data_IF_349513405841
#
_entry.id   IF_349513405841
#
_cell.length_a   1.000
_cell.length_b   1.000
_cell.length_c   1.000
_cell.angle_alpha   90.00
_cell.angle_beta   90.00
_cell.angle_gamma   90.00
#
_symmetry.space_group_name_H-M   'P 1'
#
loop_
_entity.id
_entity.type
_entity.pdbx_description
1 polymer ?
#
# COMPACT_ATOMS: atom_id res chain seq x y z
N UNK A 1 20.70 -12.21 -3.79
CA UNK A 1 20.28 -12.27 -5.16
C UNK A 1 18.75 -12.00 -5.09
N UNK A 2 17.48 -11.53 -5.81
CA UNK A 2 16.31 -12.64 -5.37
C UNK A 2 15.78 -13.38 -6.70
N UNK A 3 15.76 -14.50 -6.39
CA UNK A 3 15.09 -15.62 -6.81
C UNK A 3 13.93 -15.50 -7.20
N UNK A 4 13.25 -15.65 -8.48
CA UNK A 4 12.28 -16.07 -9.07
C UNK A 4 12.33 -17.06 -9.52
N UNK A 5 11.64 -18.55 -8.87
CA UNK A 5 11.51 -19.63 -9.93
C UNK A 5 10.17 -19.85 -10.66
N UNK A 6 10.16 -20.00 -11.96
CA UNK A 6 9.37 -19.66 -12.59
C UNK A 6 7.88 -21.13 -11.87
N UNK A 7 6.72 -20.57 -11.47
CA UNK A 7 6.07 -21.41 -10.67
C UNK A 7 4.30 -21.20 -11.06
N UNK A 8 3.74 -21.89 -11.02
CA UNK A 8 2.10 -21.38 -11.53
C UNK A 8 1.75 -20.86 -10.30
N UNK A 9 1.19 -19.85 -10.23
CA UNK A 9 0.37 -19.06 -9.10
C UNK A 9 -1.07 -19.77 -8.48
N UNK A 10 -1.10 -19.75 -7.33
CA UNK A 10 -2.28 -20.56 -7.02
C UNK A 10 -3.05 -19.56 -5.79
N UNK A 11 -4.11 -20.26 -5.63
CA UNK A 11 -5.17 -19.29 -4.54
C UNK A 11 -4.37 -19.00 -3.35
N UNK A 12 -3.34 -19.80 -2.59
CA UNK A 12 -2.28 -19.60 -1.44
C UNK A 12 -1.34 -18.64 -1.50
N UNK A 13 -1.45 -18.88 -3.03
CA UNK A 13 0.00 -17.55 -3.35
C UNK A 13 -0.24 -15.70 -3.33
N UNK A 14 -1.94 -15.85 -3.37
CA UNK A 14 -2.67 -14.58 -3.38
C UNK A 14 -3.27 -14.54 -1.44
N UNK A 15 -3.41 -15.29 -1.15
CA UNK A 15 -3.85 -15.28 0.43
C UNK A 15 -2.24 -14.61 1.09
N UNK A 16 -1.15 -15.68 1.12
CA UNK A 16 -0.26 -14.80 1.34
C UNK A 16 0.51 -13.27 1.02
N UNK A 17 0.12 -13.09 -0.26
CA UNK A 17 0.31 -11.91 -0.83
C UNK A 17 -0.56 -10.55 0.11
N UNK A 18 -1.30 -11.38 0.49
CA UNK A 18 -2.99 -10.19 1.06
C UNK A 18 -3.03 -10.32 2.68
N UNK A 19 -2.11 -11.81 3.30
CA UNK A 19 -1.93 -11.47 4.48
C UNK A 19 -1.35 -10.54 5.66
N UNK A 20 -1.86 -9.49 5.96
CA UNK A 20 -1.61 -8.38 6.66
C UNK A 20 -1.46 -8.93 8.09
N UNK A 21 -0.31 -8.67 8.44
CA UNK A 21 0.48 -8.98 9.96
C UNK A 21 -0.58 -8.44 10.60
N UNK A 22 -0.46 -9.25 11.87
CA UNK A 22 -1.56 -8.68 13.28
C UNK A 22 -3.24 -8.65 12.53
N UNK A 23 -3.49 -9.03 11.36
CA UNK A 23 -4.71 -8.90 11.10
C UNK A 23 -5.22 -10.05 10.82
N UNK A 24 -4.55 -11.15 9.78
CA UNK A 24 -4.39 -12.07 9.00
C UNK A 24 -3.36 -13.24 9.50
N UNK A 25 -3.27 -14.37 9.76
CA UNK A 25 -2.53 -15.58 9.66
C UNK A 25 -1.74 -15.34 8.84
N UNK A 26 -0.40 -15.68 9.13
CA UNK A 26 0.74 -16.03 7.63
C UNK A 26 0.43 -17.55 7.09
N UNK A 27 0.71 -17.17 5.56
CA UNK A 27 0.15 -18.24 4.72
C UNK A 27 1.60 -19.20 4.45
N UNK A 28 1.14 -20.68 4.69
CA UNK A 28 2.36 -21.18 4.54
C UNK A 28 2.82 -21.71 2.97
N UNK A 29 3.72 -22.08 2.59
CA UNK A 29 3.50 -22.27 0.89
C UNK A 29 4.90 -22.85 1.21
N UNK A 30 4.78 -23.61 0.28
CA UNK A 30 6.29 -24.68 -0.10
C UNK A 30 7.02 -24.39 -1.31
N UNK A 31 8.58 -23.99 -0.64
CA UNK A 31 9.06 -23.56 -1.19
C UNK A 31 10.80 -24.16 -1.17
N UNK A 32 11.06 -24.53 -2.08
CA UNK A 32 12.52 -25.87 -2.56
C UNK A 32 12.46 -27.10 -1.49
N UNK A 33 10.88 -27.38 -1.50
CA UNK A 33 10.30 -28.87 -0.83
C UNK A 33 10.35 -28.76 0.65
N UNK A 34 10.48 -27.16 1.47
CA UNK A 34 10.38 -26.65 2.78
C UNK A 34 8.91 -25.97 2.89
N UNK A 35 8.33 -26.04 3.94
CA UNK A 35 7.15 -25.12 3.99
C UNK A 35 7.76 -24.05 5.05
N UNK A 36 7.75 -22.87 4.37
CA UNK A 36 7.97 -21.13 4.87
C UNK A 36 6.51 -20.64 4.94
N UNK A 37 6.74 -19.50 5.72
CA UNK A 37 5.45 -18.86 6.18
C UNK A 37 5.82 -17.71 5.80
N UNK A 38 4.30 -17.03 4.69
CA UNK A 38 4.24 -16.09 3.87
C UNK A 38 3.41 -14.84 5.00
N UNK A 39 3.78 -13.42 4.53
CA UNK A 39 2.52 -12.78 5.05
C UNK A 39 2.72 -11.13 3.70
N UNK A 40 2.09 -10.36 3.79
CA UNK A 40 2.01 -9.20 2.99
C UNK A 40 2.99 -8.87 2.61
N UNK A 41 3.72 -8.81 1.42
CA UNK A 41 4.79 -8.49 0.68
C UNK A 41 4.91 -6.80 0.78
N UNK A 42 3.64 -5.78 1.00
CA UNK A 42 4.07 -4.14 0.95
C UNK A 42 4.88 -3.64 2.32
N UNK A 43 4.84 -4.42 3.23
CA UNK A 43 5.60 -4.22 4.42
C UNK A 43 7.15 -4.71 4.23
N UNK A 44 7.70 -5.09 3.21
CA UNK A 44 9.50 -5.11 2.88
C UNK A 44 9.25 -4.23 1.29
N UNK A 45 8.40 -3.68 0.79
CA UNK A 45 8.77 -3.21 -0.20
C UNK A 45 8.78 -1.66 -0.51
N UNK A 46 9.98 -1.53 -0.46
CA UNK A 46 10.53 0.04 -0.43
C UNK A 46 10.33 1.04 -2.28
N UNK A 47 9.97 -0.01 -3.02
CA UNK A 47 10.43 0.28 -4.41
C UNK A 47 9.55 -0.74 -5.21
N UNK A 48 8.42 -0.51 -5.07
CA UNK A 48 7.04 -1.20 -5.76
C UNK A 48 7.28 -1.09 -7.24
N UNK A 49 7.58 -0.20 -7.90
CA UNK A 49 7.86 0.09 -9.28
C UNK A 49 9.24 -0.34 -9.78
N UNK A 50 10.40 -1.40 -9.06
CA UNK A 50 11.97 -1.35 -9.18
C UNK A 50 11.56 -2.61 -10.59
N UNK A 51 10.44 -3.66 -9.88
CA UNK A 51 10.42 -4.85 -10.41
C UNK A 51 10.13 -4.71 -12.37
N UNK A 52 8.88 -3.68 -12.23
CA UNK A 52 8.84 -3.48 -13.34
C UNK A 52 9.55 -2.62 -14.24
N UNK A 53 11.09 -2.27 -13.76
CA UNK A 53 11.58 -1.39 -14.38
C UNK A 53 12.85 -2.17 -14.52
N UNK A 54 13.43 -3.25 -14.33
CA UNK A 54 14.23 -4.37 -14.07
C UNK A 54 14.14 -5.42 -15.15
N UNK A 55 12.64 -5.43 -15.10
CA UNK A 55 12.13 -6.25 -16.11
C UNK A 55 12.40 -5.82 -17.48
N UNK A 56 12.25 -4.62 -17.44
CA UNK A 56 11.81 -3.25 -19.20
C UNK A 56 10.87 -2.57 -19.15
N UNK A 57 10.27 -2.43 -18.56
CA UNK A 57 8.98 -2.97 -18.71
C UNK A 57 9.70 -0.92 -19.12
N UNK A 58 8.39 -0.45 -20.35
CA UNK A 58 8.58 1.22 -20.31
C UNK A 58 7.41 1.67 -20.07
N UNK A 59 5.89 1.09 -19.78
CA UNK A 59 4.54 1.47 -19.48
C UNK A 59 4.41 0.75 -17.98
N UNK A 60 4.01 1.10 -17.11
CA UNK A 60 3.61 0.63 -15.86
C UNK A 60 1.83 1.42 -15.42
N UNK A 61 1.15 0.22 -15.52
CA UNK A 61 -0.34 0.80 -14.39
C UNK A 61 -0.25 0.42 -13.13
N UNK A 62 -0.05 1.67 -12.35
CA UNK A 62 -0.53 1.50 -11.04
C UNK A 62 -1.70 1.49 -10.69
N UNK A 63 -2.23 0.75 -9.45
CA UNK A 63 -3.60 0.61 -8.97
C UNK A 63 -3.24 0.49 -7.91
N UNK A 64 -3.37 1.85 -7.15
CA UNK A 64 -3.21 2.46 -5.51
C UNK A 64 -4.82 2.15 -5.14
N UNK A 65 -4.73 2.07 -3.64
CA UNK A 65 -5.49 1.80 -2.54
C UNK A 65 -5.66 3.01 -1.77
N UNK A 66 -4.42 3.85 -2.04
CA UNK A 66 -4.65 5.59 -1.50
C UNK A 66 -4.64 6.51 -1.60
N UNK A 67 -5.36 7.49 -1.67
CA UNK A 67 -5.51 8.63 -1.99
C UNK A 67 -4.30 9.25 -2.22
N UNK A 68 -4.28 10.58 -3.14
CA UNK A 68 -3.29 11.75 -3.39
C UNK A 68 -3.48 12.28 -1.75
N UNK A 69 -2.29 13.15 -1.43
CA UNK A 69 -2.28 13.61 -0.12
C UNK A 69 -2.88 15.20 -0.44
N UNK A 70 -3.18 15.06 -1.57
CA UNK A 70 -4.12 16.94 -1.62
C UNK A 70 -5.23 16.74 -1.88
N UNK A 71 -6.22 15.46 -1.31
CA UNK A 71 -7.30 15.40 -0.98
C UNK A 71 -7.92 16.08 0.10
N UNK A 72 -7.75 17.35 0.70
CA UNK A 72 -7.76 18.40 1.66
C UNK A 72 -9.75 18.46 0.98
N UNK A 73 -10.89 18.14 1.41
CA UNK A 73 -12.07 18.34 1.80
C UNK A 73 -11.98 19.86 2.01
N UNK A 74 -12.20 20.86 2.01
CA UNK A 74 -11.84 22.46 2.99
C UNK A 74 -13.22 22.12 3.47
N UNK A 75 -13.06 21.78 4.82
CA UNK A 75 -14.37 21.48 5.94
C UNK A 75 -14.08 20.96 6.93
N UNK A 76 -13.34 19.75 6.88
CA UNK A 76 -13.40 18.04 7.75
C UNK A 76 -12.21 17.91 8.81
N UNK A 77 -11.31 18.98 8.79
CA UNK A 77 -9.89 19.33 9.36
C UNK A 77 -10.30 19.93 11.17
N UNK A 78 -11.54 19.08 11.65
CA UNK A 78 -11.55 19.96 12.99
C UNK A 78 -11.57 19.39 14.29
N UNK A 79 -12.36 18.41 14.79
CA UNK A 79 -12.97 17.84 15.36
C UNK A 79 -12.29 16.59 16.35
N UNK A 80 -11.28 15.74 15.52
CA UNK A 80 -10.84 14.84 15.92
C UNK A 80 -9.69 14.91 16.42
N UNK A 81 -8.59 16.14 16.04
CA UNK A 81 -7.65 16.25 16.69
C UNK A 81 -7.66 17.13 18.34
N UNK A 82 -8.59 16.64 18.76
CA UNK A 82 -9.26 17.59 19.79
C UNK A 82 -8.72 16.45 21.30
N UNK A 83 -8.51 14.71 20.61
CA UNK A 83 -8.82 14.07 21.78
C UNK A 83 -7.55 13.24 21.35
N UNK A 84 -6.58 12.88 22.28
CA UNK A 84 -5.27 12.04 22.51
C UNK A 84 -5.54 10.56 21.54
N UNK A 85 -3.95 10.36 20.84
CA UNK A 85 -4.30 9.60 20.18
C UNK A 85 -4.53 8.31 20.69
N UNK A 86 -5.24 7.46 19.98
CA UNK A 86 -5.91 6.19 20.53
C UNK A 86 -4.54 5.01 20.26
N UNK A 87 -4.83 3.65 20.81
CA UNK A 87 -4.05 2.53 20.51
C UNK A 87 -4.27 2.40 18.64
N UNK A 88 -5.67 2.19 18.81
CA UNK A 88 -6.13 1.87 17.63
C UNK A 88 -5.98 2.82 16.47
N UNK A 89 -5.98 4.32 16.82
CA UNK A 89 -5.18 5.46 16.05
C UNK A 89 -4.05 5.26 15.56
N UNK A 90 -2.81 5.12 16.68
CA UNK A 90 -2.05 4.53 16.20
C UNK A 90 -1.12 3.54 15.40
N UNK A 91 -1.67 2.72 15.67
CA UNK A 91 -1.87 1.42 15.46
C UNK A 91 -2.46 1.48 13.16
N UNK A 92 -3.55 2.38 13.39
CA UNK A 92 -3.99 2.53 11.85
C UNK A 92 -2.86 3.57 11.41
N UNK A 93 -2.63 4.42 11.68
CA UNK A 93 -1.56 5.33 11.26
C UNK A 93 -0.34 4.86 10.97
N UNK A 94 0.69 3.84 11.63
CA UNK A 94 1.66 2.45 11.73
C UNK A 94 1.29 2.09 9.89
N UNK A 95 -0.12 1.37 10.09
CA UNK A 95 -0.40 0.66 9.02
C UNK A 95 -0.26 1.77 7.60
N UNK A 96 -0.90 2.61 7.65
CA UNK A 96 -1.16 3.66 6.81
C UNK A 96 0.20 3.96 5.90
N UNK A 97 1.33 4.40 6.95
CA UNK A 97 2.18 4.79 6.28
C UNK A 97 3.30 3.90 5.50
N UNK A 98 2.95 2.56 6.72
CA UNK A 98 3.75 1.28 5.45
C UNK A 98 2.90 1.10 4.70
N UNK A 99 1.80 1.09 3.98
CA UNK A 99 1.03 0.69 2.61
C UNK A 99 1.10 1.70 1.82
N UNK A 100 0.67 2.54 2.29
CA UNK A 100 0.48 4.04 1.13
C UNK A 100 1.87 5.17 0.95
N UNK A 101 2.40 5.03 1.82
CA UNK A 101 3.66 6.59 1.62
C UNK A 101 4.59 6.08 0.50
N UNK A 102 4.93 4.81 0.86
CA UNK A 102 5.85 3.68 0.07
C UNK A 102 5.65 3.95 -1.64
N UNK A 103 4.55 3.91 -2.01
CA UNK A 103 3.85 3.62 -3.56
C UNK A 103 4.60 4.91 -4.14
N UNK A 104 3.54 6.20 -3.00
CA UNK A 104 3.87 7.28 -3.87
C UNK A 104 4.87 8.01 -3.99
N UNK A 105 5.84 7.71 -2.87
CA UNK A 105 7.17 8.52 -3.44
C UNK A 105 7.71 7.27 -4.28
N UNK A 106 7.63 6.06 -5.06
CA UNK A 106 8.31 5.67 -5.75
C UNK A 106 7.93 6.25 -7.03
N UNK A 107 6.18 6.61 -7.19
CA UNK A 107 5.82 6.99 -8.41
C UNK A 107 6.72 8.38 -8.30
N UNK A 108 6.60 9.47 -7.59
CA UNK A 108 7.04 10.89 -7.62
C UNK A 108 8.70 10.78 -7.80
N UNK A 109 9.83 9.72 -7.41
CA UNK A 109 10.68 9.44 -7.28
C UNK A 109 11.44 8.86 -9.15
N UNK A 110 10.07 8.30 -9.55
CA UNK A 110 10.18 7.52 -11.14
C UNK A 110 10.07 8.80 -11.55
N UNK A 111 8.90 9.51 -11.75
CA UNK A 111 8.88 10.89 -12.19
C UNK A 111 9.62 11.51 -12.48
N UNK A 112 10.39 12.17 -11.49
CA UNK A 112 11.36 12.55 -11.46
C UNK A 112 12.77 12.19 -12.07
N UNK A 113 13.06 11.21 -11.51
CA UNK A 113 14.49 10.46 -13.28
C UNK A 113 13.99 10.45 -14.22
N UNK A 114 12.40 10.23 -14.67
CA UNK A 114 12.41 10.23 -16.03
C UNK A 114 12.45 11.88 -16.55
N UNK A 115 11.66 12.79 -15.95
CA UNK A 115 12.04 14.09 -16.58
C UNK A 115 13.53 14.80 -16.31
N UNK A 116 14.15 13.87 -16.01
CA UNK A 116 16.27 14.62 -15.62
C UNK A 116 16.33 13.63 -17.17
N UNK A 117 16.30 12.50 -17.23
CA UNK A 117 16.49 11.89 -18.52
C UNK A 117 16.20 12.56 -19.72
N UNK A 118 14.54 12.85 -19.52
CA UNK A 118 14.63 14.26 -20.67
C UNK A 118 15.28 15.03 -21.05
N UNK A 119 15.56 15.89 -20.10
CA UNK A 119 16.13 17.17 -20.63
C UNK A 119 17.74 16.65 -20.85
N UNK A 120 18.39 15.22 -21.01
CA UNK A 120 19.71 15.54 -21.33
C UNK A 120 19.60 15.01 -22.75
N UNK A 121 20.92 15.62 -23.06
CA UNK A 121 21.03 14.96 -24.70
C UNK A 121 21.46 13.46 -24.99
N UNK A 122 20.53 13.44 -26.15
CA UNK A 122 20.21 12.03 -26.52
C UNK A 122 21.43 10.99 -26.73
N UNK A 123 22.45 10.86 -26.72
CA UNK A 123 23.82 10.53 -26.71
C UNK A 123 23.77 10.02 -24.93
N UNK A 124 23.90 11.52 -24.16
CA UNK A 124 23.57 10.66 -22.67
C UNK A 124 22.65 10.09 -22.15
N UNK A 125 21.09 10.18 -22.75
CA UNK A 125 20.30 9.49 -22.10
C UNK A 125 20.81 7.84 -22.38
N UNK A 126 21.07 7.91 -23.49
CA UNK A 126 21.80 6.18 -23.97
C UNK A 126 22.52 5.83 -23.86
N UNK A 127 23.51 6.39 -22.68
CA UNK A 127 24.58 5.65 -22.03
C UNK A 127 23.98 5.84 -20.91
N UNK A 128 22.80 6.07 -20.43
CA UNK A 128 22.54 5.67 -18.69
C UNK A 128 21.68 4.46 -19.19
N UNK A 129 22.18 3.97 -17.54
CA UNK A 129 21.30 2.60 -17.32
C UNK A 129 19.89 1.92 -17.15
N UNK A 130 19.37 3.33 -16.74
CA UNK A 130 17.84 3.89 -16.22
C UNK A 130 17.06 4.33 -18.08
N UNK A 131 16.16 3.79 -18.01
CA UNK A 131 15.36 4.51 -18.84
C UNK A 131 14.07 4.75 -18.62
N UNK A 132 13.25 6.14 -19.18
CA UNK A 132 12.06 6.84 -18.60
C UNK A 132 10.99 5.75 -18.65
N UNK A 133 10.14 5.47 -17.51
CA UNK A 133 9.41 4.67 -17.15
C UNK A 133 7.78 5.19 -17.03
N UNK A 134 7.04 5.67 -17.98
CA UNK A 134 5.61 6.09 -18.38
C UNK A 134 4.86 5.64 -17.01
N UNK A 135 4.67 6.10 -16.41
CA UNK A 135 3.69 5.37 -14.91
C UNK A 135 2.10 6.00 -14.97
N UNK A 136 0.91 5.39 -15.45
CA UNK A 136 -0.46 5.92 -15.51
C UNK A 136 -0.93 5.36 -13.64
N UNK A 137 -1.28 6.22 -12.93
CA UNK A 137 -1.66 5.85 -11.57
C UNK A 137 -3.49 6.07 -11.45
N UNK A 138 -3.80 5.08 -10.99
CA UNK A 138 -5.02 4.85 -10.70
C UNK A 138 -5.86 4.72 -9.30
N UNK A 139 -6.31 5.88 -9.03
CA UNK A 139 -6.57 5.71 -7.06
C UNK A 139 -8.11 5.98 -7.31
N UNK A 140 -8.39 5.55 -6.17
CA UNK A 140 -9.92 5.41 -5.72
C UNK A 140 -10.30 6.96 -5.83
N UNK A 141 -11.73 7.36 -6.21
CA UNK A 141 -12.41 8.43 -6.42
C UNK A 141 -12.91 9.13 -4.71
N UNK A 142 -12.99 8.14 -3.77
CA UNK A 142 -13.47 8.38 -2.62
C UNK A 142 -12.06 8.08 -1.49
N UNK A 143 -12.27 8.58 -0.59
CA UNK A 143 -11.59 8.00 0.73
C UNK A 143 -11.87 6.31 1.31
N UNK A 144 -10.96 5.64 1.29
CA UNK A 144 -11.79 4.24 1.36
C UNK A 144 -11.67 4.24 3.12
N UNK A 145 -11.27 5.06 4.15
CA UNK A 145 -11.03 5.45 5.23
C UNK A 145 -12.84 5.66 5.81
N UNK A 146 -12.70 7.02 4.63
CA UNK A 146 -14.64 7.01 5.13
C UNK A 146 -15.31 6.47 4.52
N UNK A 147 -15.71 5.28 3.73
CA UNK A 147 -16.53 4.73 3.50
C UNK A 147 -16.22 3.79 4.67
N UNK A 148 -15.31 2.84 4.70
CA UNK A 148 -15.51 2.06 6.02
C UNK A 148 -15.71 2.53 6.67
N UNK A 149 -15.73 3.65 7.44
CA UNK A 149 -16.42 4.45 8.65
C UNK A 149 -18.07 4.21 8.41
N UNK A 150 -18.30 4.40 7.14
CA UNK A 150 -20.24 4.90 6.84
C UNK A 150 -20.09 3.30 6.80
N UNK A 151 -19.27 2.01 6.87
CA UNK A 151 -20.07 0.46 7.00
C UNK A 151 -19.92 -0.11 8.36
N UNK A 152 -19.07 0.70 9.24
CA UNK A 152 -18.86 0.08 10.33
C UNK A 152 -19.40 -0.81 10.85
N UNK A 153 -20.95 -0.42 11.19
CA UNK A 153 -22.24 -1.45 11.31
C UNK A 153 -22.26 -2.49 10.85
N UNK A 154 -21.84 -2.65 9.58
CA UNK A 154 -22.08 -4.28 8.79
C UNK A 154 -21.14 -4.86 9.39
N UNK A 155 -20.09 -4.34 9.57
CA UNK A 155 -18.80 -5.80 10.64
C UNK A 155 -19.73 -6.77 12.05
N UNK A 156 -18.83 -7.92 11.72
CA UNK A 156 -19.73 -8.96 12.68
C UNK A 156 -18.52 -8.32 13.73
N UNK A 157 -20.20 -8.65 14.75
CA UNK A 157 -20.20 -7.65 16.70
C UNK A 157 -19.39 -8.30 17.34
N UNK A 158 -18.26 -9.60 16.88
CA UNK A 158 -16.91 -9.76 17.88
C UNK A 158 -15.71 -8.50 17.10
N UNK A 159 -15.72 -8.47 15.80
CA UNK A 159 -14.99 -7.36 15.39
C UNK A 159 -15.21 -6.22 15.75
N UNK A 160 -16.34 -5.41 15.58
CA UNK A 160 -16.81 -4.22 16.65
C UNK A 160 -16.27 -4.40 17.91
N UNK A 161 -16.78 -5.43 18.47
CA UNK A 161 -16.21 -4.97 20.17
C UNK A 161 -14.65 -5.23 19.88
N UNK A 162 -13.95 -5.69 19.39
CA UNK A 162 -12.73 -5.61 18.83
C UNK A 162 -11.84 -4.50 19.05
N UNK A 163 -12.77 -3.79 17.73
CA UNK A 163 -12.06 -2.65 17.48
C UNK A 163 -12.61 -1.48 18.12
N UNK A 164 -14.21 -1.69 19.31
CA UNK A 164 -14.57 -0.60 20.21
C UNK A 164 -13.53 -0.41 21.25
N UNK A 165 -12.78 -1.93 22.04
CA UNK A 165 -11.45 -1.88 23.31
C UNK A 165 -10.60 -1.43 22.38
N UNK A 166 -10.10 -1.51 21.48
CA UNK A 166 -8.78 -0.75 20.95
C UNK A 166 -9.46 0.94 20.68
N UNK A 167 -10.30 1.27 20.60
CA UNK A 167 -10.85 2.80 20.44
C UNK A 167 -11.12 2.97 19.14
N UNK A 168 -10.71 2.25 18.33
CA UNK A 168 -11.21 2.56 16.98
C UNK A 168 -12.16 3.53 16.14
N UNK A 169 -13.59 2.79 16.82
CA UNK A 169 -14.79 3.16 16.71
C UNK A 169 -15.10 4.48 17.45
N UNK A 170 -14.54 5.55 18.48
CA UNK A 170 -14.73 6.27 18.61
C UNK A 170 -13.69 7.49 17.77
N UNK A 171 -13.98 8.02 16.67
CA UNK A 171 -13.79 9.36 16.18
C UNK A 171 -12.65 9.75 15.24
N UNK A 172 -11.82 8.38 15.64
CA UNK A 172 -10.23 8.34 14.46
C UNK A 172 -9.74 7.00 13.75
N UNK A 173 -10.90 6.67 14.20
CA UNK A 173 -10.44 4.42 13.64
C UNK A 173 -10.67 4.15 11.89
N UNK A 174 -10.84 4.91 11.53
CA UNK A 174 -11.13 5.28 9.68
C UNK A 174 -10.43 3.67 9.26
N UNK A 175 -8.80 4.32 9.59
CA UNK A 175 -7.67 4.15 8.85
C UNK A 175 -7.35 2.34 9.16
N UNK A 176 -8.45 2.09 10.49
CA UNK A 176 -7.91 0.36 10.82
C UNK A 176 -9.05 0.26 10.30
N UNK A 177 -9.95 0.47 10.00
CA UNK A 177 -11.14 -0.30 9.82
C UNK A 177 -11.23 -0.27 8.28
N UNK A 178 -10.63 0.36 7.80
CA UNK A 178 -10.71 0.45 5.90
C UNK A 178 -9.48 -0.89 5.69
N UNK A 179 -8.71 -1.63 6.51
CA UNK A 179 -7.87 -2.98 6.42
C UNK A 179 -8.94 -4.30 6.76
N UNK A 180 -9.85 -3.76 7.35
CA UNK A 180 -10.91 -5.41 7.69
C UNK A 180 -11.79 -5.42 6.86
#
# INVERSE_FOLDING_TARGET
GRRADFQPLTIEHLIASSAIPFLFPSAALRVDGREEHFGDGAMRQIAPLSPAWHLGASRVLVVGVGQPENWEVPGEATTAQRRGPTLGGMAGHVMASVFHDTLQADIEQTARVAETISRLPAEAAAAMAYRPLDVLSIAPSCSLDALAQEHTDELPLGVRRALAALGVLKGSGGTLASYL
#
